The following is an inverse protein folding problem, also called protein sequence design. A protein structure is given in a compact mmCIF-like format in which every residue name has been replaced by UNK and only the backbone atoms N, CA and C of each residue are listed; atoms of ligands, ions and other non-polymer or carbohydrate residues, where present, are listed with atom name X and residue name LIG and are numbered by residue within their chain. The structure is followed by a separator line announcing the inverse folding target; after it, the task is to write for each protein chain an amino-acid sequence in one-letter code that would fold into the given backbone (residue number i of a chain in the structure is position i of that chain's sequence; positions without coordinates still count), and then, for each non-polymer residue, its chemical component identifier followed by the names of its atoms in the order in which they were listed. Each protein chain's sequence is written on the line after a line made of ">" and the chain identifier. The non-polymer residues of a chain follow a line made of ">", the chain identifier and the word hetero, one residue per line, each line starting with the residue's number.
data_IF_611070829273
#
_entry.id   IF_611070829273
#
_cell.length_a   1.000
_cell.length_b   1.000
_cell.length_c   1.000
_cell.angle_alpha   90.00
_cell.angle_beta   90.00
_cell.angle_gamma   90.00
#
_symmetry.space_group_name_H-M   'P 1'
#
loop_
_entity.id
_entity.type
_entity.pdbx_description
1 polymer ?
#
# COMPACT_ATOMS: atom_id res chain seq x y z
N UNK A 1 16.53 1.50 36.86
CA UNK A 1 15.99 0.47 35.22
C UNK A 1 17.36 0.54 33.93
N UNK A 2 18.12 -0.34 33.60
CA UNK A 2 18.88 -0.13 32.38
C UNK A 2 18.36 0.54 31.22
N UNK A 3 18.45 1.62 31.02
CA UNK A 3 18.14 1.63 29.69
C UNK A 3 18.40 0.90 28.35
N UNK A 4 18.00 0.20 27.84
CA UNK A 4 18.65 -1.00 26.82
C UNK A 4 18.84 0.32 25.62
N UNK A 5 19.89 -0.25 25.17
CA UNK A 5 20.50 0.82 23.92
C UNK A 5 19.66 0.71 22.78
N UNK A 6 18.78 2.15 22.21
CA UNK A 6 17.96 2.12 21.42
C UNK A 6 18.08 1.39 20.04
N UNK A 7 17.11 0.53 19.60
CA UNK A 7 17.32 -0.08 18.29
C UNK A 7 17.05 1.20 17.10
N UNK A 8 17.93 0.93 15.78
CA UNK A 8 18.28 1.80 14.89
C UNK A 8 18.21 0.83 13.94
N UNK A 9 16.90 0.45 12.81
CA UNK A 9 16.99 0.18 11.61
C UNK A 9 16.68 0.69 10.45
N UNK A 10 17.52 0.20 9.71
CA UNK A 10 17.17 0.93 8.05
C UNK A 10 16.31 -0.42 7.39
N UNK A 11 15.02 0.71 6.73
CA UNK A 11 13.98 -0.37 5.98
C UNK A 11 14.32 0.00 4.42
N UNK A 12 14.42 -0.99 3.52
CA UNK A 12 14.65 -0.83 2.60
C UNK A 12 13.22 -1.62 1.86
N UNK A 13 12.45 -0.56 1.08
CA UNK A 13 11.64 -1.01 0.14
C UNK A 13 12.05 -1.01 -1.05
N UNK A 14 11.59 -1.78 -1.95
CA UNK A 14 11.67 -1.89 -3.17
C UNK A 14 11.19 -3.08 -4.04
N UNK A 15 9.86 -3.08 -3.69
CA UNK A 15 8.52 -4.60 -4.55
C UNK A 15 8.29 -4.23 -5.80
N UNK A 16 8.15 -2.79 -5.92
CA UNK A 16 7.35 -1.90 -7.46
C UNK A 16 8.25 -1.40 -7.66
N UNK A 17 8.09 0.15 -7.99
CA UNK A 17 8.48 0.89 -8.84
C UNK A 17 9.50 2.40 -8.13
N UNK A 18 8.73 2.03 -6.60
CA UNK A 18 9.85 3.10 -5.86
C UNK A 18 10.71 2.42 -5.15
N UNK A 19 11.57 2.81 -5.13
CA UNK A 19 12.89 2.68 -4.38
C UNK A 19 12.94 3.82 -3.33
N UNK A 20 12.80 2.75 -1.61
CA UNK A 20 13.13 3.64 -0.80
C UNK A 20 13.40 3.18 0.58
N UNK A 21 14.43 4.29 0.83
CA UNK A 21 15.10 3.93 2.67
C UNK A 21 14.43 4.65 3.82
N UNK A 22 14.39 4.02 4.84
CA UNK A 22 13.96 4.88 6.26
C UNK A 22 15.23 4.25 7.26
N UNK A 23 15.56 5.45 8.11
CA UNK A 23 15.82 4.90 9.31
C UNK A 23 15.14 5.43 10.62
N UNK A 24 15.01 4.64 11.20
CA UNK A 24 14.03 4.89 12.45
C UNK A 24 15.21 4.41 13.72
N UNK A 25 14.88 5.02 15.01
CA UNK A 25 15.19 4.99 16.31
C UNK A 25 14.02 4.29 17.33
N UNK A 26 13.83 3.23 17.47
CA UNK A 26 12.65 2.26 17.89
C UNK A 26 11.68 2.56 17.19
N UNK A 27 11.12 3.88 17.56
CA UNK A 27 9.55 3.37 16.79
C UNK A 27 9.28 4.80 15.80
N UNK A 28 10.39 5.88 16.22
CA UNK A 28 10.14 7.12 15.24
C UNK A 28 11.12 6.89 14.32
N UNK A 29 10.28 7.74 13.40
CA UNK A 29 11.34 8.15 11.89
C UNK A 29 12.38 8.99 12.59
N UNK A 30 13.50 8.81 11.70
CA UNK A 30 14.63 9.85 12.02
C UNK A 30 14.53 10.21 10.75
N UNK A 31 14.48 9.30 9.54
CA UNK A 31 14.54 9.83 7.73
C UNK A 31 13.76 8.85 6.83
N UNK A 32 12.90 9.37 5.89
CA UNK A 32 12.04 8.52 4.85
C UNK A 32 12.07 9.11 3.75
N UNK A 33 13.27 8.75 2.79
CA UNK A 33 13.65 8.65 1.36
C UNK A 33 12.92 8.06 0.39
N UNK A 34 12.09 8.36 -0.25
CA UNK A 34 11.86 7.76 -1.28
C UNK A 34 12.19 8.45 -2.59
N UNK A 35 12.23 7.38 -3.83
CA UNK A 35 12.74 7.60 -5.15
C UNK A 35 11.78 7.29 -6.32
N UNK A 36 10.79 7.86 -6.01
CA UNK A 36 9.38 7.75 -7.22
C UNK A 36 10.39 7.17 -8.79
N UNK A 37 10.09 6.13 -9.77
CA UNK A 37 9.96 6.29 -11.11
C UNK A 37 9.18 6.65 -12.16
N UNK A 38 9.48 7.94 -12.24
CA UNK A 38 8.80 8.45 -13.34
C UNK A 38 8.45 7.98 -15.11
N UNK A 39 9.57 6.83 -15.38
CA UNK A 39 9.53 6.07 -16.39
C UNK A 39 8.31 5.59 -16.64
N UNK A 40 7.72 5.01 -15.91
CA UNK A 40 6.40 3.99 -16.57
C UNK A 40 5.19 4.98 -16.58
N UNK A 41 5.19 6.06 -16.45
CA UNK A 41 4.25 7.16 -17.34
C UNK A 41 3.89 7.31 -18.53
N UNK A 42 5.30 7.03 -19.10
CA UNK A 42 5.24 6.66 -20.77
C UNK A 42 4.45 5.35 -21.65
N UNK A 43 4.74 4.42 -20.51
CA UNK A 43 4.46 3.09 -21.02
C UNK A 43 2.70 2.82 -20.19
N UNK A 44 2.29 3.91 -19.40
CA UNK A 44 1.42 3.36 -18.88
C UNK A 44 0.54 2.39 -18.06
N UNK A 45 1.75 2.09 -17.08
CA UNK A 45 1.96 1.07 -16.05
C UNK A 45 3.53 0.63 -16.01
N UNK A 46 3.63 -0.03 -14.22
CA UNK A 46 4.79 -0.56 -14.06
C UNK A 46 5.21 -1.82 -15.63
N UNK A 47 6.82 -1.44 -15.72
CA UNK A 47 7.48 -2.15 -16.63
C UNK A 47 8.38 -3.10 -15.97
N UNK A 48 8.70 -4.43 -15.65
CA UNK A 48 9.50 -4.94 -14.72
C UNK A 48 10.66 -5.02 -14.80
N UNK A 49 11.12 -4.94 -16.09
CA UNK A 49 12.66 -4.77 -16.18
C UNK A 49 13.49 -3.54 -15.94
N UNK A 50 12.41 -2.55 -16.42
CA UNK A 50 12.45 -0.63 -16.26
C UNK A 50 13.16 -0.57 -15.20
N UNK A 51 11.74 -1.14 -14.09
CA UNK A 51 11.83 -1.00 -12.53
C UNK A 51 13.13 -1.84 -12.00
N UNK A 52 13.53 -2.63 -12.34
CA UNK A 52 14.33 -3.62 -11.44
C UNK A 52 15.50 -2.84 -11.78
N UNK A 53 15.72 -2.43 -13.13
CA UNK A 53 17.21 -1.45 -13.34
C UNK A 53 17.43 0.27 -12.75
N UNK A 54 15.97 0.58 -12.81
CA UNK A 54 16.20 1.84 -11.90
C UNK A 54 16.61 1.60 -10.61
N UNK A 55 16.16 0.58 -9.80
CA UNK A 55 16.16 0.40 -8.19
C UNK A 55 17.60 -0.01 -8.15
N UNK A 56 18.63 -0.20 -8.85
CA UNK A 56 20.07 -0.82 -9.43
C UNK A 56 20.78 0.33 -9.25
N UNK A 57 20.14 1.52 -9.83
CA UNK A 57 20.81 3.15 -9.71
C UNK A 57 20.42 3.56 -8.83
N UNK A 58 19.25 3.41 -8.03
CA UNK A 58 18.74 4.32 -6.96
C UNK A 58 19.18 3.74 -5.63
N UNK A 59 19.36 2.37 -5.65
CA UNK A 59 19.11 2.28 -4.15
C UNK A 59 20.48 2.60 -3.25
N UNK A 60 21.79 2.62 -3.55
CA UNK A 60 23.07 3.35 -3.07
C UNK A 60 22.54 5.20 -2.66
N UNK A 61 22.56 5.72 -3.39
CA UNK A 61 22.03 7.17 -3.43
C UNK A 61 20.93 7.16 -2.10
N UNK A 62 19.68 6.50 -2.31
CA UNK A 62 18.41 6.88 -1.47
C UNK A 62 18.77 6.29 -0.35
N UNK A 63 19.81 5.14 -0.01
CA UNK A 63 20.49 4.67 1.40
C UNK A 63 21.33 5.74 2.28
N UNK A 64 22.13 6.22 1.06
CA UNK A 64 23.02 7.26 1.82
C UNK A 64 22.51 8.21 1.68
N UNK A 65 21.24 8.89 1.17
CA UNK A 65 20.71 9.91 1.59
C UNK A 65 19.39 10.10 3.49
N UNK A 66 19.26 8.59 2.98
CA UNK A 66 18.42 8.42 4.29
C UNK A 66 19.66 8.28 5.53
N UNK A 67 20.64 7.67 5.72
CA UNK A 67 21.41 7.73 6.60
C UNK A 67 21.88 9.22 6.52
N UNK A 68 22.10 9.81 6.20
CA UNK A 68 22.72 11.65 5.84
C UNK A 68 21.53 12.56 6.45
N UNK A 69 20.28 11.87 6.26
CA UNK A 69 19.45 12.85 6.88
C UNK A 69 19.05 12.45 8.16
N UNK A 70 19.41 10.99 8.68
CA UNK A 70 19.39 10.27 9.96
C UNK A 70 19.89 11.16 10.92
N UNK A 71 21.64 11.55 10.07
CA UNK A 71 22.56 11.52 11.06
C UNK A 71 23.23 10.52 11.52
N UNK A 72 22.83 9.27 11.28
CA UNK A 72 23.61 7.95 11.86
C UNK A 72 24.59 7.32 10.45
N UNK A 73 25.98 6.63 11.28
CA UNK A 73 26.43 6.40 10.47
C UNK A 73 26.27 4.61 10.09
N UNK A 74 26.52 3.71 8.89
CA UNK A 74 26.13 2.67 8.94
C UNK A 74 26.64 1.34 10.09
N UNK A 75 27.50 2.10 10.93
CA UNK A 75 27.92 1.32 11.81
C UNK A 75 27.14 1.29 13.27
N UNK A 76 26.36 2.31 13.07
CA UNK A 76 25.34 2.24 14.99
C UNK A 76 23.97 1.56 14.54
N UNK A 77 23.68 0.85 12.76
CA UNK A 77 22.65 0.10 12.50
C UNK A 77 22.63 -1.25 13.45
N UNK A 78 21.68 -1.46 14.04
CA UNK A 78 21.17 -2.33 14.82
C UNK A 78 20.40 -3.59 13.76
N UNK A 79 19.94 -3.43 12.97
CA UNK A 79 19.19 -4.38 11.75
C UNK A 79 18.93 -3.55 10.30
N UNK A 80 19.19 -3.82 9.51
CA UNK A 80 18.31 -3.83 8.09
C UNK A 80 17.38 -4.65 7.80
N UNK A 81 16.20 -4.27 8.11
CA UNK A 81 15.06 -5.00 7.13
C UNK A 81 14.68 -4.59 5.53
N UNK A 82 14.18 -5.30 5.36
CA UNK A 82 13.73 -5.06 3.39
C UNK A 82 12.87 -6.46 3.22
N UNK A 83 12.19 -5.70 1.86
CA UNK A 83 11.08 -6.59 1.62
C UNK A 83 11.32 -7.72 0.36
N UNK A 84 10.64 -8.66 1.52
CA UNK A 84 11.33 -10.12 0.53
C UNK A 84 9.81 -10.26 -0.29
N UNK A 85 9.08 -9.74 -0.37
CA UNK A 85 8.15 -9.95 -0.93
C UNK A 85 6.53 -9.64 -0.46
N UNK A 86 5.50 -9.89 -0.82
CA UNK A 86 5.21 -10.13 -2.03
C UNK A 86 5.94 -8.88 -3.41
N UNK A 87 5.94 -8.82 -4.62
CA UNK A 87 5.93 -8.05 -5.46
C UNK A 87 7.22 -8.13 -6.61
N UNK A 88 7.47 -7.53 -7.79
CA UNK A 88 7.88 -7.72 -9.27
C UNK A 88 9.56 -8.00 -8.42
N UNK A 89 9.55 -9.57 -8.74
CA UNK A 89 11.08 -10.58 -8.46
C UNK A 89 12.26 -9.95 -9.16
N UNK A 90 12.61 -9.41 -10.07
CA UNK A 90 13.52 -8.21 -10.72
C UNK A 90 13.96 -7.22 -9.06
N UNK A 91 12.83 -6.78 -9.32
CA UNK A 91 13.01 -4.97 -7.98
C UNK A 91 13.18 -5.57 -6.70
N UNK A 92 12.64 -6.73 -6.33
CA UNK A 92 12.90 -7.36 -4.80
C UNK A 92 14.04 -8.07 -4.83
N UNK A 93 15.05 -8.21 -5.75
CA UNK A 93 16.48 -9.16 -5.85
C UNK A 93 16.79 -8.16 -5.61
N UNK A 94 16.66 -7.10 -6.47
CA UNK A 94 17.81 -5.66 -6.25
C UNK A 94 18.04 -5.54 -4.27
N UNK A 95 16.61 -5.30 -3.81
CA UNK A 95 16.72 -4.40 -2.37
C UNK A 95 17.19 -5.52 -1.54
N UNK A 96 16.55 -7.12 -1.95
CA UNK A 96 17.11 -7.51 -0.80
C UNK A 96 18.38 -8.29 -0.76
N UNK A 97 19.28 -8.33 -1.87
CA UNK A 97 20.45 -8.46 -2.46
C UNK A 97 21.59 -7.23 -1.79
N UNK A 98 21.08 -6.18 -2.00
CA UNK A 98 21.79 -4.92 -0.84
C UNK A 98 21.71 -4.99 0.03
N UNK A 99 20.77 -5.34 0.57
CA UNK A 99 20.11 -4.95 2.45
C UNK A 99 20.94 -6.47 2.85
N UNK A 100 21.25 -7.70 2.01
CA UNK A 100 22.19 -8.81 2.90
C UNK A 100 23.45 -8.37 3.23
N UNK A 101 23.99 -7.94 1.75
CA UNK A 101 25.29 -7.42 1.62
C UNK A 101 25.65 -6.46 2.52
N UNK A 102 24.85 -5.59 2.53
CA UNK A 102 25.53 -4.27 3.49
C UNK A 102 25.01 -4.97 5.27
N UNK A 103 23.77 -5.88 5.62
CA UNK A 103 24.01 -6.16 6.57
C UNK A 103 25.12 -7.01 7.16
N UNK A 104 25.38 -8.19 6.49
CA UNK A 104 26.50 -9.44 6.31
C UNK A 104 27.83 -8.41 6.47
N UNK A 105 27.93 -7.06 5.37
CA UNK A 105 29.50 -6.25 5.76
C UNK A 105 29.66 -5.70 7.07
N UNK A 106 28.34 -5.63 7.54
CA UNK A 106 28.61 -4.99 9.16
C UNK A 106 28.11 -5.71 10.21
N UNK A 107 27.88 -7.41 10.03
CA UNK A 107 27.71 -8.36 11.00
C UNK A 107 26.85 -8.17 11.93
N UNK A 108 25.30 -7.73 11.25
CA UNK A 108 24.25 -7.49 11.78
C UNK A 108 23.19 -8.03 11.03
N UNK A 109 21.87 -8.19 11.58
CA UNK A 109 20.51 -9.03 11.23
C UNK A 109 20.23 -8.47 9.78
N UNK A 110 19.71 -9.58 8.94
CA UNK A 110 19.11 -8.70 7.49
C UNK A 110 17.62 -9.45 7.78
N UNK A 111 16.95 -8.27 8.37
CA UNK A 111 14.78 -9.33 8.32
C UNK A 111 14.65 -8.76 7.13
N UNK A 112 13.54 -10.57 6.81
CA UNK A 112 12.71 -10.44 5.54
C UNK A 112 11.59 -9.61 6.39
N UNK A 113 10.94 -8.61 4.90
CA UNK A 113 9.62 -8.25 5.63
C UNK A 113 8.74 -8.37 4.37
N UNK A 114 7.35 -8.90 4.79
CA UNK A 114 5.94 -9.08 4.36
C UNK A 114 5.78 -7.84 3.83
N UNK A 115 5.73 -7.01 2.34
CA UNK A 115 5.23 -6.08 2.09
C UNK A 115 3.59 -5.22 2.71
N UNK A 116 3.07 -6.74 2.61
CA UNK A 116 1.57 -6.15 3.00
C UNK A 116 1.39 -6.05 4.76
N UNK A 117 2.26 -6.71 5.29
CA UNK A 117 2.03 -6.11 6.52
C UNK A 117 2.71 -5.24 6.90
N UNK A 118 3.94 -5.00 6.32
CA UNK A 118 5.14 -2.99 6.74
C UNK A 118 3.60 -2.19 6.05
N UNK A 119 2.62 -2.33 5.18
CA UNK A 119 1.80 -1.53 5.27
C UNK A 119 0.52 -1.24 6.14
N UNK A 120 0.01 -2.38 6.61
CA UNK A 120 -0.56 -2.28 8.50
C UNK A 120 -0.03 -2.07 9.47
N UNK A 121 1.38 -2.54 9.60
CA UNK A 121 2.34 -2.00 10.71
C UNK A 121 2.76 -0.59 10.52
N UNK A 122 2.50 -0.10 9.34
CA UNK A 122 2.61 1.26 9.12
C UNK A 122 1.50 2.34 10.00
N UNK A 123 0.95 1.81 10.86
CA UNK A 123 0.11 2.65 12.07
C UNK A 123 0.55 2.61 13.34
N UNK A 124 1.63 2.13 13.13
CA UNK A 124 3.00 1.54 14.80
C UNK A 124 4.14 2.53 14.83
N UNK A 125 4.01 3.27 13.72
CA UNK A 125 5.29 4.27 13.56
C UNK A 125 4.40 5.75 15.12
N UNK A 126 5.50 5.68 15.56
CA UNK A 126 5.60 6.91 16.63
C UNK A 126 5.68 7.89 16.12
N UNK A 127 4.46 8.91 15.46
CA UNK A 127 4.26 10.21 15.04
C UNK A 127 3.19 10.83 15.34
N UNK A 128 3.15 10.73 16.27
CA UNK A 128 1.80 11.45 17.26
C UNK A 128 0.42 11.04 16.86
N UNK A 129 0.38 10.10 15.69
CA UNK A 129 -1.15 9.85 15.50
C UNK A 129 -1.93 8.75 16.78
N UNK A 130 -2.89 8.26 16.16
CA UNK A 130 -3.49 7.33 17.18
C UNK A 130 -3.40 6.24 16.60
N UNK A 131 -2.73 4.76 17.48
CA UNK A 131 -2.24 3.57 16.61
C UNK A 131 -3.47 2.68 17.32
N UNK A 132 -3.94 1.72 16.50
CA UNK A 132 -5.02 0.73 16.85
C UNK A 132 -4.43 -0.36 17.81
N UNK A 133 -5.33 -0.59 18.89
CA UNK A 133 -5.34 -1.38 19.77
C UNK A 133 -5.54 -3.04 19.11
N UNK A 134 -4.74 -3.55 19.48
CA UNK A 134 -5.40 -5.06 19.50
C UNK A 134 -6.87 -5.80 19.64
N UNK A 135 -7.30 -6.51 19.15
CA UNK A 135 -7.25 -6.53 17.79
C UNK A 135 -7.97 -5.60 16.98
N UNK A 136 -7.87 -5.72 15.94
CA UNK A 136 -7.94 -4.52 14.98
C UNK A 136 -8.35 -5.26 13.51
N UNK A 137 -9.65 -4.60 12.55
CA UNK A 137 -9.82 -5.03 11.47
C UNK A 137 -9.43 -3.66 10.45
N UNK A 138 -8.53 -4.36 9.44
CA UNK A 138 -7.48 -3.41 8.26
C UNK A 138 -8.10 -3.84 6.84
N UNK A 139 -8.49 -2.71 6.28
CA UNK A 139 -8.57 -3.02 4.98
C UNK A 139 -7.39 -2.44 4.31
N UNK A 140 -6.60 -2.95 3.21
CA UNK A 140 -5.18 -3.22 3.01
C UNK A 140 -5.81 -2.81 1.64
N UNK A 141 -5.50 -1.62 0.71
CA UNK A 141 -6.39 -1.26 -0.23
C UNK A 141 -5.22 -0.76 -1.57
N UNK A 142 -4.32 -1.55 -2.32
CA UNK A 142 -3.03 -0.93 -3.38
C UNK A 142 -3.58 -1.01 -4.74
N UNK A 143 -2.46 -1.03 -5.25
CA UNK A 143 -2.30 -1.10 -6.52
C UNK A 143 -2.54 -2.80 -7.37
N UNK A 144 -1.62 -3.45 -6.40
CA UNK A 144 -1.59 -4.66 -6.76
C UNK A 144 -2.85 -6.10 -5.53
N UNK A 145 -3.07 -5.35 -4.39
CA UNK A 145 -4.14 -6.08 -3.34
C UNK A 145 -4.80 -4.95 -2.70
N UNK A 146 -6.14 -5.99 -2.76
CA UNK A 146 -7.46 -5.71 -1.96
C UNK A 146 -7.46 -6.70 -1.03
N UNK A 147 -7.44 -6.53 0.32
CA UNK A 147 -7.38 -7.95 1.63
C UNK A 147 -8.41 -6.91 2.77
N UNK A 148 -9.29 -7.61 3.16
CA UNK A 148 -9.76 -6.99 5.03
C UNK A 148 -8.92 -8.36 5.86
N UNK A 149 -8.22 -7.77 6.49
CA UNK A 149 -7.07 -8.28 7.45
C UNK A 149 -7.93 -8.34 9.00
N UNK A 150 -7.90 -8.96 9.44
CA UNK A 150 -7.98 -9.08 11.30
C UNK A 150 -6.64 -9.19 11.89
N UNK A 151 -5.95 -8.50 12.64
CA UNK A 151 -4.83 -8.38 13.24
C UNK A 151 -4.60 -8.90 14.98
N UNK A 152 -4.38 -9.53 15.08
CA UNK A 152 -4.28 -9.70 16.16
C UNK A 152 -3.61 -9.40 16.89
N UNK A 153 -1.98 -8.87 16.66
CA UNK A 153 -1.07 -8.98 17.06
C UNK A 153 -0.25 -8.35 16.10
N UNK A 154 1.17 -8.08 16.42
CA UNK A 154 2.29 -7.39 15.26
C UNK A 154 2.80 -8.82 14.60
N UNK A 155 2.83 -9.98 14.83
CA UNK A 155 2.72 -10.92 13.84
C UNK A 155 1.83 -11.85 13.67
N UNK A 156 0.45 -11.89 13.66
CA UNK A 156 -0.11 -12.46 13.45
C UNK A 156 -2.02 -11.57 13.04
N UNK A 157 -1.63 -11.98 11.65
CA UNK A 157 -2.82 -11.71 10.73
C UNK A 157 -3.96 -13.02 9.74
N UNK A 158 -4.81 -12.33 9.95
CA UNK A 158 -5.81 -13.07 9.21
C UNK A 158 -6.57 -13.04 8.35
N UNK A 159 -6.35 -13.02 6.93
CA UNK A 159 -7.23 -12.68 5.95
C UNK A 159 -8.58 -12.84 5.63
N UNK A 160 -9.56 -12.21 6.06
CA UNK A 160 -11.14 -12.74 6.10
C UNK A 160 -11.82 -12.46 4.78
N UNK A 161 -10.91 -11.23 3.88
CA UNK A 161 -11.33 -11.40 2.83
C UNK A 161 -10.24 -10.50 1.52
N UNK A 162 -10.20 -10.98 0.73
CA UNK A 162 -8.91 -10.55 -0.81
C UNK A 162 -9.99 -11.10 -1.80
N UNK A 163 -9.14 -9.91 -2.69
CA UNK A 163 -9.66 -9.76 -4.21
C UNK A 163 -9.19 -10.76 -5.11
N UNK A 164 -10.36 -11.78 -5.86
CA UNK A 164 -10.27 -12.39 -6.70
C UNK A 164 -9.81 -12.46 -7.88
N UNK A 165 -9.55 -11.02 -7.93
CA UNK A 165 -9.09 -10.53 -9.30
C UNK A 165 -8.23 -9.31 -9.55
N UNK A 166 -8.79 -8.46 -10.20
CA UNK A 166 -8.03 -7.30 -10.20
C UNK A 166 -8.35 -6.46 -8.91
N UNK A 167 -6.91 -5.77 -8.85
CA UNK A 167 -7.07 -5.32 -7.01
C UNK A 167 -8.12 -3.65 -7.50
N UNK A 168 -8.62 -2.66 -6.00
CA UNK A 168 -9.06 -1.75 -6.41
C UNK A 168 -7.94 -0.52 -6.98
N UNK A 169 -6.90 -0.43 -6.78
CA UNK A 169 -5.72 0.12 -7.32
C UNK A 169 -6.04 0.47 -9.04
N UNK A 170 -5.33 -0.92 -9.01
CA UNK A 170 -5.43 -1.70 -10.60
C UNK A 170 -6.91 -1.42 -11.46
N UNK A 171 -8.65 -1.08 -10.72
CA UNK A 171 -9.57 -0.86 -11.37
C UNK A 171 -9.44 0.86 -11.37
N UNK A 172 -8.59 1.69 -10.78
CA UNK A 172 -8.59 2.87 -10.85
C UNK A 172 -8.29 3.39 -11.78
N UNK A 173 -6.76 2.61 -12.11
CA UNK A 173 -5.73 2.47 -13.02
C UNK A 173 -6.34 2.55 -14.84
N UNK A 174 -6.93 1.39 -14.67
CA UNK A 174 -8.05 0.90 -15.82
C UNK A 174 -8.73 1.83 -16.14
N UNK A 175 -9.56 2.11 -15.03
CA UNK A 175 -10.81 2.93 -15.33
C UNK A 175 -10.15 4.52 -15.90
N UNK A 176 -9.17 5.24 -15.31
CA UNK A 176 -8.52 6.03 -15.69
C UNK A 176 -8.35 5.55 -17.07
N UNK A 177 -7.33 4.88 -17.42
CA UNK A 177 -7.22 4.96 -18.89
C UNK A 177 -8.12 4.60 -20.09
N UNK A 178 -9.19 4.04 -19.84
CA UNK A 178 -10.33 3.98 -20.67
C UNK A 178 -10.76 5.75 -20.95
N UNK A 179 -10.94 6.49 -19.82
CA UNK A 179 -11.26 8.06 -19.61
C UNK A 179 -10.43 8.78 -20.74
N UNK A 180 -9.00 8.12 -20.56
CA UNK A 180 -7.71 8.84 -21.26
C UNK A 180 -7.02 9.74 -20.31
N UNK A 181 -7.13 9.43 -19.10
CA UNK A 181 -6.60 10.03 -18.16
C UNK A 181 -4.73 9.31 -17.85
N UNK A 182 -4.12 10.11 -17.67
CA UNK A 182 -2.15 9.76 -17.61
C UNK A 182 -2.63 8.45 -15.86
N UNK A 183 -1.21 7.89 -16.02
CA UNK A 183 -0.92 7.32 -15.07
C UNK A 183 0.18 7.74 -14.15
N UNK A 184 -0.06 7.49 -12.91
CA UNK A 184 -1.41 7.05 -12.34
C UNK A 184 -2.34 7.48 -12.02
N UNK A 185 -3.23 6.96 -12.36
CA UNK A 185 -4.61 7.05 -12.36
C UNK A 185 -5.19 7.05 -11.68
N UNK A 186 -5.51 6.72 -10.51
CA UNK A 186 -6.53 6.81 -9.18
C UNK A 186 -6.18 7.70 -8.52
N UNK A 187 -5.19 9.16 -8.36
CA UNK A 187 -5.23 9.92 -7.88
C UNK A 187 -5.35 11.01 -9.16
N UNK A 188 -5.65 10.63 -10.26
CA UNK A 188 -6.78 11.71 -11.27
C UNK A 188 -7.93 11.60 -11.29
N UNK A 189 -8.19 10.19 -11.04
CA UNK A 189 -9.70 10.07 -10.80
C UNK A 189 -10.28 10.22 -9.76
N UNK A 190 -9.13 10.44 -8.44
CA UNK A 190 -9.97 11.30 -7.18
C UNK A 190 -10.22 12.36 -7.24
N UNK A 191 -9.22 13.08 -7.78
CA UNK A 191 -8.98 14.44 -8.02
C UNK A 191 -10.26 14.73 -8.90
N UNK A 192 -10.79 14.77 -9.99
CA UNK A 192 -11.26 14.81 -10.91
C UNK A 192 -13.21 14.78 -10.34
N UNK A 193 -13.29 13.10 -9.42
CA UNK A 193 -14.50 13.19 -8.77
C UNK A 193 -14.85 13.59 -7.87
N UNK A 194 -13.79 14.62 -7.14
CA UNK A 194 -14.29 15.82 -6.25
C UNK A 194 -15.46 16.87 -7.03
N UNK A 195 -15.40 17.10 -8.00
CA UNK A 195 -16.21 17.97 -9.14
C UNK A 195 -17.43 17.28 -9.55
N UNK A 196 -17.40 16.16 -9.51
CA UNK A 196 -18.52 15.72 -10.39
C UNK A 196 -19.27 15.10 -9.36
N UNK A 197 -20.95 14.45 -10.10
CA UNK A 197 -21.64 14.08 -9.80
C UNK A 197 -21.89 12.26 -9.20
N UNK A 198 -21.56 11.51 -8.16
CA UNK A 198 -21.26 10.48 -7.59
C UNK A 198 -22.41 9.58 -8.59
N UNK A 199 -23.75 9.86 -8.66
CA UNK A 199 -24.39 8.98 -8.88
C UNK A 199 -25.37 9.57 -10.54
N UNK A 200 -24.60 10.30 -11.32
CA UNK A 200 -24.81 10.30 -12.69
C UNK A 200 -24.67 9.35 -13.35
N UNK A 201 -23.69 8.23 -13.13
CA UNK A 201 -23.67 7.49 -13.93
C UNK A 201 -23.48 5.75 -13.30
N UNK A 202 -24.38 5.02 -13.33
CA UNK A 202 -24.84 4.10 -12.31
C UNK A 202 -24.09 2.33 -13.11
N UNK A 203 -22.91 2.38 -12.17
CA UNK A 203 -22.18 1.27 -12.46
C UNK A 203 -22.57 -0.03 -11.91
N UNK A 204 -22.64 -1.36 -12.56
CA UNK A 204 -23.14 -2.72 -11.75
C UNK A 204 -21.55 -3.56 -11.17
N UNK A 205 -21.60 -4.06 -10.79
CA UNK A 205 -20.34 -4.94 -10.02
C UNK A 205 -21.00 -6.33 -9.82
N UNK A 206 -20.19 -7.43 -9.98
CA UNK A 206 -20.49 -8.55 -9.58
C UNK A 206 -20.56 -9.21 -8.28
N UNK A 207 -21.60 -10.06 -7.58
CA UNK A 207 -21.53 -10.29 -6.60
C UNK A 207 -20.61 -11.69 -6.74
N UNK A 208 -20.26 -11.75 -5.11
CA UNK A 208 -18.98 -12.59 -5.59
C UNK A 208 -19.81 -13.79 -3.91
N UNK A 209 -18.85 -14.87 -3.43
CA UNK A 209 -18.82 -15.31 -2.70
C UNK A 209 -17.76 -14.83 -1.49
N UNK A 210 -18.67 -15.22 0.05
CA UNK A 210 -17.93 -14.56 1.20
C UNK A 210 -17.70 -12.89 1.17
N UNK A 211 -16.69 -12.33 1.75
CA UNK A 211 -16.12 -11.29 1.91
C UNK A 211 -15.13 -10.75 0.67
N UNK A 212 -14.92 -12.02 -0.09
CA UNK A 212 -14.02 -11.48 -0.87
C UNK A 212 -14.80 -10.21 -1.95
N UNK A 213 -13.26 -9.81 -2.80
CA UNK A 213 -13.69 -8.92 -3.87
C UNK A 213 -13.47 -9.52 -5.62
N UNK A 214 -14.05 -8.42 -6.00
CA UNK A 214 -13.79 -8.67 -7.84
C UNK A 214 -14.05 -7.25 -8.41
N UNK A 215 -13.30 -6.95 -9.01
CA UNK A 215 -13.23 -5.61 -9.92
C UNK A 215 -13.08 -5.70 -11.59
N UNK A 216 -12.97 -6.95 -11.97
CA UNK A 216 -13.13 -7.34 -13.32
C UNK A 216 -14.04 -6.74 -13.79
N UNK A 217 -15.11 -7.27 -13.63
CA UNK A 217 -16.46 -6.94 -13.96
C UNK A 217 -16.54 -5.88 -14.14
N UNK A 218 -16.60 -4.69 -13.09
CA UNK A 218 -16.73 -3.57 -13.11
C UNK A 218 -16.00 -2.68 -14.27
N UNK A 219 -14.86 -3.15 -14.31
CA UNK A 219 -14.23 -3.02 -15.57
C UNK A 219 -14.74 -3.18 -16.82
N UNK A 220 -15.23 -4.08 -17.44
CA UNK A 220 -16.17 -4.50 -18.49
C UNK A 220 -17.33 -3.54 -18.64
N UNK A 221 -18.24 -3.56 -17.48
CA UNK A 221 -18.95 -2.76 -17.35
C UNK A 221 -18.53 -1.32 -17.60
N UNK A 222 -17.44 -0.41 -17.20
CA UNK A 222 -17.45 0.77 -17.76
C UNK A 222 -16.99 0.72 -19.09
N UNK A 223 -16.16 -0.27 -19.34
CA UNK A 223 -15.89 -0.15 -20.76
C UNK A 223 -16.99 -0.47 -22.16
N UNK A 224 -17.94 -1.02 -21.37
CA UNK A 224 -18.91 -1.23 -22.71
C UNK A 224 -19.87 0.32 -22.44
N UNK A 225 -19.83 0.70 -21.44
CA UNK A 225 -20.92 1.98 -21.23
C UNK A 225 -20.27 2.94 -22.09
N UNK A 226 -18.75 3.37 -21.81
CA UNK A 226 -18.05 4.17 -22.09
C UNK A 226 -18.24 4.20 -24.26
N UNK A 227 -17.85 2.67 -24.46
CA UNK A 227 -18.17 2.51 -26.18
C UNK A 227 -19.71 2.89 -26.61
N UNK A 228 -20.48 2.33 -25.90
CA UNK A 228 -21.76 2.63 -26.48
C UNK A 228 -22.23 4.05 -26.42
N UNK A 229 -21.94 5.22 -25.55
CA UNK A 229 -22.10 6.38 -25.58
C UNK A 229 -20.98 6.90 -26.57
N UNK A 230 -20.02 6.66 -26.94
CA UNK A 230 -19.07 7.45 -27.97
C UNK A 230 -19.41 6.95 -29.07
N UNK A 231 -20.55 5.84 -29.53
CA UNK A 231 -20.43 5.72 -30.50
C UNK A 231 -21.69 6.76 -31.22
N UNK A 232 -22.10 7.32 -30.05
CA UNK A 232 -23.52 7.98 -30.20
C UNK A 232 -23.32 9.70 -30.54
N UNK A 233 -21.97 10.10 -29.20
CA UNK A 233 -21.15 11.16 -29.35
C UNK A 233 -19.66 11.03 -28.94
N UNK A 234 -19.05 11.28 -29.70
CA UNK A 234 -17.37 10.74 -29.57
C UNK A 234 -17.06 11.68 -28.59
N UNK A 235 -17.42 13.11 -28.33
CA UNK A 235 -17.37 14.24 -26.76
C UNK A 235 -17.57 13.65 -25.60
N UNK A 236 -18.19 12.38 -25.59
CA UNK A 236 -19.51 12.33 -24.74
C UNK A 236 -18.23 12.13 -23.24
N UNK A 237 -16.63 10.95 -23.17
CA UNK A 237 -16.07 11.18 -22.16
C UNK A 237 -15.45 12.55 -21.51
N UNK A 238 -15.14 12.96 -22.48
CA UNK A 238 -14.92 14.66 -22.63
C UNK A 238 -15.51 15.52 -22.02
N UNK A 239 -16.99 15.66 -21.87
CA UNK A 239 -17.95 16.24 -21.48
C UNK A 239 -18.71 15.62 -20.11
N UNK A 240 -18.15 14.68 -20.06
CA UNK A 240 -19.04 14.15 -18.57
C UNK A 240 -17.83 13.15 -17.98
N UNK A 241 -16.34 14.12 -17.83
CA UNK A 241 -15.19 13.39 -17.25
C UNK A 241 -15.52 13.86 -15.94
N UNK A 242 -15.82 14.45 -14.99
CA UNK A 242 -15.49 14.72 -13.55
C UNK A 242 -16.71 13.64 -12.96
N UNK A 243 -18.13 13.44 -13.78
CA UNK A 243 -18.89 12.64 -13.70
C UNK A 243 -19.09 11.22 -13.50
N UNK A 244 -17.94 11.06 -14.51
CA UNK A 244 -17.62 9.65 -14.84
C UNK A 244 -16.63 9.52 -13.30
N UNK A 245 -15.74 10.13 -13.39
CA UNK A 245 -14.54 10.00 -12.31
C UNK A 245 -15.00 9.80 -10.79
N UNK A 246 -16.46 10.80 -10.74
CA UNK A 246 -17.26 10.51 -9.40
C UNK A 246 -17.79 9.64 -9.00
N UNK A 247 -18.36 9.08 -10.29
CA UNK A 247 -19.15 7.79 -10.38
C UNK A 247 -18.44 6.68 -10.49
N UNK A 248 -17.43 6.14 -10.74
CA UNK A 248 -16.40 5.40 -11.02
C UNK A 248 -15.62 5.14 -8.91
N UNK A 249 -15.36 6.32 -8.73
CA UNK A 249 -14.49 6.45 -7.62
C UNK A 249 -15.89 5.91 -6.59
N UNK A 250 -17.05 6.22 -6.63
CA UNK A 250 -18.30 5.85 -5.75
C UNK A 250 -18.38 4.56 -5.76
N UNK A 251 -18.30 3.43 -7.02
CA UNK A 251 -18.92 2.56 -7.43
C UNK A 251 -17.81 1.63 -6.24
N UNK A 252 -16.45 1.94 -6.77
CA UNK A 252 -14.64 1.06 -5.82
C UNK A 252 -15.50 1.27 -4.55
N UNK A 253 -15.58 2.38 -3.77
CA UNK A 253 -15.38 2.83 -2.54
C UNK A 253 -16.77 1.95 -1.93
N UNK A 254 -18.12 1.79 -2.68
CA UNK A 254 -19.57 1.50 -2.11
C UNK A 254 -18.79 -0.58 -2.39
N UNK A 255 -18.33 -1.34 -2.94
CA UNK A 255 -17.95 -2.68 -3.03
C UNK A 255 -16.92 -2.81 -1.54
N UNK A 256 -15.71 -1.93 -1.82
CA UNK A 256 -15.21 -1.86 -0.26
C UNK A 256 -15.66 -1.73 1.11
N UNK A 257 -16.38 -0.55 1.20
CA UNK A 257 -16.79 -0.77 2.11
C UNK A 257 -18.53 -1.21 2.53
N UNK A 258 -18.60 -2.08 1.48
CA UNK A 258 -19.86 -2.81 2.18
C UNK A 258 -19.14 -4.12 2.71
N UNK A 259 -18.14 -4.76 2.14
CA UNK A 259 -17.71 -6.02 3.04
C UNK A 259 -17.04 -5.83 4.25
N UNK A 260 -16.55 -4.48 4.32
CA UNK A 260 -16.13 -3.88 5.00
C UNK A 260 -16.84 -3.94 6.56
N UNK A 261 -18.11 -3.39 6.58
CA UNK A 261 -19.29 -2.92 7.35
C UNK A 261 -19.91 -4.33 7.74
N UNK A 262 -19.55 -5.55 6.55
CA UNK A 262 -20.07 -6.79 6.97
C UNK A 262 -19.09 -7.79 7.76
N UNK A 263 -17.71 -7.32 7.54
CA UNK A 263 -16.97 -8.67 8.04
C UNK A 263 -16.59 -7.66 9.77
N UNK A 264 -16.90 -6.04 9.74
CA UNK A 264 -16.25 -5.82 10.87
C UNK A 264 -18.06 -6.23 11.82
N UNK A 265 -18.86 -5.90 11.27
CA UNK A 265 -19.93 -6.37 11.91
C UNK A 265 -20.37 -8.10 12.48
N UNK A 266 -19.59 -8.86 11.58
CA UNK A 266 -19.77 -10.20 12.22
C UNK A 266 -18.23 -10.94 12.97
N UNK A 267 -17.09 -9.76 12.89
CA UNK A 267 -15.66 -9.61 13.83
C UNK A 267 -16.63 -9.28 15.51
N UNK A 268 -17.17 -8.38 15.18
CA UNK A 268 -17.46 -7.66 16.45
C UNK A 268 -15.97 -6.91 16.79
N UNK A 269 -16.19 -6.04 15.97
CA UNK A 269 -14.56 -5.29 15.65
C UNK A 269 -15.33 -3.75 15.45
N UNK A 270 -14.10 -2.76 16.28
CA UNK A 270 -15.21 -1.10 16.12
C UNK A 270 -13.75 -0.63 15.83
N UNK A 271 -12.55 -0.98 16.23
CA UNK A 271 -11.14 -0.51 15.52
C UNK A 271 -10.89 -0.96 13.90
N UNK A 272 -11.02 0.12 13.10
CA UNK A 272 -11.21 -0.04 11.63
C UNK A 272 -9.46 0.77 11.50
N UNK A 273 -9.09 0.23 10.33
CA UNK A 273 -7.58 1.11 9.77
C UNK A 273 -7.70 0.79 8.32
N UNK A 274 -7.18 1.92 7.62
CA UNK A 274 -7.13 1.84 6.40
C UNK A 274 -5.60 1.74 6.06
N UNK A 275 -5.15 0.92 4.77
CA UNK A 275 -3.71 1.10 4.64
C UNK A 275 -2.83 0.84 2.98
N UNK A 276 -2.36 0.64 2.73
CA UNK A 276 -2.07 1.06 1.36
C UNK A 276 -2.29 1.99 0.45
N UNK A 277 -1.85 1.71 -0.88
CA UNK A 277 -1.57 3.54 -1.78
C UNK A 277 -2.97 3.87 -1.79
N UNK A 278 -3.96 3.17 -1.66
CA UNK A 278 -5.52 3.66 -1.79
C UNK A 278 -6.46 3.58 -0.80
N UNK A 279 -5.37 3.80 0.45
CA UNK A 279 -6.15 4.46 1.38
C UNK A 279 -6.05 6.11 1.26
N UNK A 280 -5.26 7.13 0.39
CA UNK A 280 -5.09 8.10 0.09
C UNK A 280 -6.59 8.85 -0.57
N UNK A 281 -7.10 7.64 -0.99
CA UNK A 281 -7.98 8.13 -1.73
C UNK A 281 -9.31 9.37 -0.94
N UNK A 282 -9.75 10.38 -0.88
CA UNK A 282 -10.55 11.21 -0.28
C UNK A 282 -11.86 10.38 -0.44
N UNK A 283 -12.42 9.97 -1.25
CA UNK A 283 -13.83 9.14 -1.05
C UNK A 283 -13.86 8.07 -0.21
N UNK A 284 -12.70 7.39 -0.05
CA UNK A 284 -12.64 6.35 1.01
C UNK A 284 -12.78 6.93 1.95
N UNK A 285 -11.70 7.38 2.21
CA UNK A 285 -11.65 8.15 3.92
C UNK A 285 -12.88 8.66 4.43
N UNK A 286 -13.29 9.98 3.99
CA UNK A 286 -14.64 9.79 3.65
C UNK A 286 -15.86 9.27 4.09
N UNK A 287 -16.08 8.04 3.11
CA UNK A 287 -17.29 7.04 3.24
C UNK A 287 -16.35 5.96 5.01
N UNK A 288 -15.13 6.01 4.88
CA UNK A 288 -15.10 5.26 6.40
C UNK A 288 -15.18 6.09 7.45
N UNK A 289 -15.16 7.75 7.33
CA UNK A 289 -15.38 8.66 8.30
C UNK A 289 -17.31 8.55 8.52
N UNK A 290 -17.49 8.57 7.61
CA UNK A 290 -19.36 8.71 7.76
C UNK A 290 -19.66 7.61 8.32
N UNK A 291 -19.62 6.15 7.78
CA UNK A 291 -19.39 5.21 8.49
C UNK A 291 -19.13 4.88 9.87
N UNK A 292 -18.01 5.45 9.91
CA UNK A 292 -17.68 5.39 11.36
C UNK A 292 -18.65 6.05 12.60
N UNK A 293 -18.87 7.18 12.17
CA UNK A 293 -20.23 7.83 13.06
C UNK A 293 -21.05 7.06 13.00
N UNK A 294 -21.40 6.51 12.19
CA UNK A 294 -22.87 5.51 11.87
C UNK A 294 -23.05 4.48 12.82
N UNK A 295 -21.47 3.53 13.11
CA UNK A 295 -21.83 2.73 13.73
C UNK A 295 -20.76 2.67 14.89
N UNK A 296 -20.22 3.76 15.50
CA UNK A 296 -19.92 3.87 16.64
C UNK A 296 -18.36 3.34 16.73
N UNK A 297 -17.53 3.52 15.61
CA UNK A 297 -15.92 2.82 15.24
C UNK A 297 -15.14 4.11 15.55
N UNK A 298 -14.08 3.48 15.87
CA UNK A 298 -12.75 4.07 16.24
C UNK A 298 -11.69 3.89 14.66
N UNK A 299 -11.52 4.73 13.90
CA UNK A 299 -11.04 4.49 12.41
C UNK A 299 -9.33 5.38 12.78
N UNK A 300 -8.55 4.06 11.78
CA UNK A 300 -7.21 4.95 11.80
C UNK A 300 -6.66 5.01 10.53
N UNK A 301 -6.22 6.19 9.92
CA UNK A 301 -5.61 5.99 8.75
C UNK A 301 -4.20 6.57 9.02
N UNK A 302 -3.57 6.07 7.88
CA UNK A 302 -2.18 6.68 8.42
C UNK A 302 -1.70 7.89 7.50
N UNK A 303 -0.74 8.93 8.28
CA UNK A 303 -0.19 9.71 6.90
C UNK A 303 -0.11 9.88 5.79
N UNK A 304 -0.24 10.40 4.77
CA UNK A 304 0.18 10.47 3.28
C UNK A 304 1.36 9.68 2.91
N UNK A 305 2.64 10.32 3.66
CA UNK A 305 3.76 9.65 3.39
C UNK A 305 4.15 8.06 3.52
N UNK A 306 3.28 7.88 4.95
CA UNK A 306 3.28 6.09 4.73
C UNK A 306 2.16 5.38 3.86
N UNK A 307 1.49 6.06 3.35
CA UNK A 307 -0.02 5.34 2.52
C UNK A 307 0.60 4.24 1.09
N UNK A 308 1.21 5.22 0.48
CA UNK A 308 2.03 4.56 -0.47
C UNK A 308 3.57 3.92 0.14
N UNK A 309 4.13 2.88 -0.99
CA UNK A 309 5.31 2.13 -0.83
C UNK A 309 6.68 2.92 -0.55
N UNK A 310 6.99 2.80 0.70
CA UNK A 310 8.42 3.47 1.67
C UNK A 310 9.03 2.65 2.72
N UNK A 311 10.30 3.37 2.64
CA UNK A 311 11.30 2.90 3.93
C UNK A 311 10.53 2.35 5.24
N UNK A 312 9.86 3.62 5.73
CA UNK A 312 9.33 3.87 6.70
C UNK A 312 8.78 2.42 7.24
N UNK A 313 7.64 1.88 6.65
CA UNK A 313 6.95 0.85 6.66
C UNK A 313 7.68 -0.39 7.10
N UNK A 314 8.84 -0.57 6.01
CA UNK A 314 9.35 -1.67 6.20
C UNK A 314 10.82 -1.59 7.62
N UNK A 315 10.82 -0.52 8.03
CA UNK A 315 11.80 -0.43 9.25
C UNK A 315 10.89 -0.58 10.36
N UNK A 316 9.46 -0.24 10.71
CA UNK A 316 9.05 -0.40 11.88
C UNK A 316 8.34 -2.17 11.51
N UNK A 317 8.28 -2.45 10.92
CA UNK A 317 7.98 -3.96 10.72
C UNK A 317 9.43 -4.51 10.75
N UNK A 318 10.55 -4.08 10.89
CA UNK A 318 12.09 -4.70 10.95
C UNK A 318 11.87 -4.29 12.31
N UNK A 319 11.38 -3.50 13.27
CA UNK A 319 11.76 -3.01 14.30
C UNK A 319 10.94 -4.13 15.37
N UNK A 320 9.72 -4.23 14.68
CA UNK A 320 8.60 -5.21 15.68
C UNK A 320 9.37 -6.34 15.70
N UNK A 321 10.01 -7.26 14.27
CA UNK A 321 10.83 -8.71 14.13
C UNK A 321 11.79 -8.64 15.21
N UNK A 322 12.75 -7.28 15.28
CA UNK A 322 13.99 -7.21 16.31
C UNK A 322 13.69 -7.52 17.50
N UNK A 323 12.76 -6.76 18.08
CA UNK A 323 12.28 -6.70 19.60
C UNK A 323 11.67 -7.79 19.79
N UNK A 324 10.89 -8.93 19.08
CA UNK A 324 10.46 -10.28 18.90
C UNK A 324 11.84 -11.25 18.83
N UNK A 325 13.12 -10.59 19.02
CA UNK A 325 14.49 -11.13 19.04
C UNK A 325 14.79 -12.26 17.77
N UNK A 326 14.08 -11.91 16.59
CA UNK A 326 14.27 -12.25 15.08
C UNK A 326 15.86 -12.09 14.69
N UNK A 327 16.65 -12.55 13.87
CA UNK A 327 18.02 -12.49 13.85
C UNK A 327 17.59 -12.76 11.82
N UNK A 328 16.90 -13.03 11.53
CA UNK A 328 16.64 -12.55 10.03
C UNK A 328 17.46 -14.37 9.49
N UNK A 329 17.25 -14.65 8.46
CA UNK A 329 18.22 -15.58 7.16
C UNK A 329 19.02 -15.32 6.26
N UNK A 330 20.12 -15.28 6.20
CA UNK A 330 20.39 -14.77 5.16
C UNK A 330 20.22 -15.49 3.73
N UNK A 331 19.91 -17.08 3.84
CA UNK A 331 19.57 -17.64 3.05
C UNK A 331 17.84 -17.53 2.45
N UNK A 332 17.23 -17.17 2.96
CA UNK A 332 15.87 -16.52 2.33
C UNK A 332 15.71 -16.27 0.91
N UNK A 333 15.24 -16.56 -0.32
CA UNK A 333 14.94 -16.04 -1.45
C UNK A 333 13.88 -14.84 -1.08
N UNK A 334 14.06 -14.19 -2.25
CA UNK A 334 12.76 -13.10 -2.55
C UNK A 334 11.41 -14.20 -3.14
N UNK A 335 11.03 -13.52 -3.01
CA UNK A 335 9.23 -14.28 -3.40
C UNK A 335 8.52 -13.46 -3.85
N UNK A 336 7.98 -13.16 -5.40
CA UNK A 336 7.14 -12.43 -6.48
C UNK A 336 6.05 -12.47 -5.49
N UNK A 337 5.42 -13.83 -5.02
CA UNK A 337 4.05 -14.34 -4.52
C UNK A 337 4.68 -15.12 -3.02
N UNK A 338 3.96 -14.23 -2.11
CA UNK A 338 3.99 -14.27 -0.90
C UNK A 338 2.48 -14.06 -0.12
N UNK A 339 2.20 -15.47 0.32
CA UNK A 339 1.35 -15.79 0.91
C UNK A 339 1.36 -14.70 2.55
N UNK A 340 0.17 -13.99 3.37
CA UNK A 340 0.37 -13.67 4.45
C UNK A 340 -0.50 -14.84 5.34
N UNK A 341 0.50 -15.63 6.36
CA UNK A 341 0.34 -16.55 6.71
C UNK A 341 -0.55 -15.85 8.27
#
# INVERSE_FOLDING_TARGET
>A
MNEREPFIVLGIESSCDDTSASVIKNDRILANVVATQTIHEAYGGVVPELASRAHQKSIIPVVDAALKEAGIHAKELSAIAYTRGPGLLGSLLVGSSFAKSMAQSLGIPALPIHHMKAHVLAHFINDGSATPPFPFLCLTVSGGHTQLIKVQNADSFIILGETMDDAAGEAFDKAAKMMGLPYPGGPEVDQLAEKGDPLSHIFSWPKVNGHNFSFSGLKTNILNYLEKNRRRDPDFVKMNLEDLCASVRYTIVEILMKELVEVAREQGLKHIALAGGVSANRGLRKALEEKAVELGWTTYVPKMEYCTDNGAMIAIAGYYKLIAGETGQMDVAATARWKMD
#
